data_IF_766125003389
#
_entry.id   IF_766125003389
#
_cell.length_a   1.000
_cell.length_b   1.000
_cell.length_c   1.000
_cell.angle_alpha   90.00
_cell.angle_beta   90.00
_cell.angle_gamma   90.00
#
_symmetry.space_group_name_H-M   'P 1'
#
loop_
_entity.id
_entity.type
_entity.pdbx_description
1 polymer ?
#
# COMPACT_ATOMS: atom_id res chain seq x y z
N UNK A 1 -19.98 16.98 -10.63
CA UNK A 1 -18.61 17.30 -9.77
C UNK A 1 -18.43 17.04 -8.37
N UNK A 2 -19.33 16.53 -7.46
CA UNK A 2 -18.86 15.83 -6.47
C UNK A 2 -19.77 14.35 -6.37
N UNK A 3 -19.26 13.21 -6.11
CA UNK A 3 -19.64 12.24 -6.00
C UNK A 3 -19.94 11.89 -4.19
N UNK A 4 -20.81 11.35 -4.26
CA UNK A 4 -21.46 11.28 -2.60
C UNK A 4 -21.15 9.27 -2.31
N UNK A 5 -20.82 9.33 -1.64
CA UNK A 5 -21.07 7.88 -0.88
C UNK A 5 -21.18 7.59 0.27
N UNK A 6 -22.02 6.75 1.18
CA UNK A 6 -22.41 6.51 2.71
C UNK A 6 -21.51 5.77 3.33
N UNK A 7 -20.52 5.72 4.80
CA UNK A 7 -20.43 4.42 5.16
C UNK A 7 -21.36 4.57 6.52
N UNK A 8 -21.87 4.13 6.70
CA UNK A 8 -22.60 3.70 7.94
C UNK A 8 -23.45 5.38 7.84
N UNK A 9 -23.48 5.99 9.11
CA UNK A 9 -24.17 7.02 9.05
C UNK A 9 -23.31 8.35 8.51
N UNK A 10 -22.28 7.96 8.23
CA UNK A 10 -21.72 9.33 7.65
C UNK A 10 -21.80 9.45 5.56
N UNK A 11 -21.63 10.64 5.51
CA UNK A 11 -21.63 10.96 3.91
C UNK A 11 -20.60 11.27 3.92
N UNK A 12 -19.95 11.34 2.33
CA UNK A 12 -18.31 11.33 2.07
C UNK A 12 -18.74 12.17 0.76
N UNK A 13 -18.01 12.85 0.46
CA UNK A 13 -17.87 13.99 -0.85
C UNK A 13 -16.58 13.50 -1.33
N UNK A 14 -16.38 13.44 -2.52
CA UNK A 14 -14.98 13.67 -3.24
C UNK A 14 -15.05 14.38 -4.54
N UNK A 15 -14.27 14.96 -5.06
CA UNK A 15 -14.59 15.11 -6.99
C UNK A 15 -14.75 14.21 -7.53
N UNK A 16 -15.61 13.97 -8.24
CA UNK A 16 -15.95 13.07 -9.16
C UNK A 16 -14.86 13.29 -10.27
N UNK A 17 -14.32 12.28 -10.79
CA UNK A 17 -12.89 11.75 -11.46
C UNK A 17 -13.56 11.74 -13.12
N UNK A 18 -14.55 11.40 -13.24
CA UNK A 18 -15.44 10.97 -14.38
C UNK A 18 -16.14 11.47 -15.04
N UNK A 19 -16.62 12.86 -14.60
CA UNK A 19 -17.39 14.12 -15.28
C UNK A 19 -16.49 15.22 -15.81
N UNK A 20 -17.63 15.67 -17.28
CA UNK A 20 -17.16 16.41 -17.94
C UNK A 20 -17.02 18.02 -17.22
N UNK A 21 -17.17 17.87 -15.69
CA UNK A 21 -17.36 18.82 -14.99
C UNK A 21 -16.02 18.62 -13.66
N UNK A 22 -15.18 17.61 -13.83
CA UNK A 22 -14.23 17.22 -12.74
C UNK A 22 -13.03 18.18 -13.08
N UNK A 23 -12.82 18.79 -14.18
CA UNK A 23 -11.63 20.02 -14.49
C UNK A 23 -12.19 20.85 -13.64
N UNK A 24 -13.43 21.46 -14.25
CA UNK A 24 -14.02 22.60 -13.92
C UNK A 24 -13.80 22.93 -12.42
N UNK A 25 -14.39 22.02 -11.86
CA UNK A 25 -14.57 21.45 -10.11
C UNK A 25 -12.97 21.59 -9.50
N UNK A 26 -11.75 20.91 -10.10
CA UNK A 26 -10.69 21.44 -9.72
C UNK A 26 -10.00 22.86 -9.71
N UNK A 27 -10.43 23.49 -10.63
CA UNK A 27 -10.19 25.02 -10.94
C UNK A 27 -10.80 25.70 -10.23
N UNK A 28 -12.04 25.13 -9.60
CA UNK A 28 -13.03 26.22 -8.69
C UNK A 28 -12.22 26.14 -6.97
N UNK A 29 -11.65 24.72 -7.03
CA UNK A 29 -10.96 24.71 -5.60
C UNK A 29 -9.86 25.12 -5.45
N UNK A 30 -8.82 25.30 -6.56
CA UNK A 30 -7.60 25.53 -7.06
C UNK A 30 -7.64 27.26 -7.19
N UNK A 31 -9.01 27.74 -7.12
CA UNK A 31 -8.87 29.16 -6.61
C UNK A 31 -9.40 29.75 -5.35
N UNK A 32 -9.63 28.65 -5.01
CA UNK A 32 -9.79 29.20 -3.16
C UNK A 32 -8.58 29.59 -2.36
N UNK A 33 -8.28 30.68 -1.91
CA UNK A 33 -7.16 31.46 -1.26
C UNK A 33 -6.40 30.81 0.09
N UNK A 34 -5.12 29.70 -0.54
CA UNK A 34 -4.74 28.81 0.73
C UNK A 34 -4.71 29.89 2.07
N UNK A 35 -5.02 30.91 2.53
CA UNK A 35 -4.93 31.68 3.88
C UNK A 35 -6.47 31.19 4.06
N UNK A 36 -7.72 31.10 3.70
CA UNK A 36 -9.04 31.06 3.56
C UNK A 36 -8.54 30.31 5.27
N UNK A 37 -9.71 31.24 6.31
CA UNK A 37 -9.94 30.90 7.49
C UNK A 37 -10.88 29.91 7.86
N UNK A 38 -11.71 29.59 7.12
CA UNK A 38 -12.53 28.48 7.02
C UNK A 38 -12.02 26.78 6.81
N UNK A 39 -10.93 26.58 5.44
CA UNK A 39 -10.19 25.97 4.96
C UNK A 39 -9.25 25.61 6.25
N UNK A 40 -8.13 26.38 6.87
CA UNK A 40 -7.27 26.40 7.73
C UNK A 40 -7.70 25.75 9.06
N UNK A 41 -9.16 26.52 9.39
CA UNK A 41 -9.96 25.13 10.56
C UNK A 41 -10.29 24.02 10.01
N UNK A 42 -11.00 23.81 8.86
CA UNK A 42 -11.50 22.42 8.11
C UNK A 42 -10.19 20.96 8.63
N UNK A 43 -8.75 21.80 7.66
CA UNK A 43 -7.88 21.25 7.80
C UNK A 43 -7.32 20.75 9.20
N UNK A 44 -7.55 21.65 10.01
CA UNK A 44 -7.02 21.70 11.37
C UNK A 44 -7.93 20.42 11.95
N UNK A 45 -9.57 20.53 11.99
CA UNK A 45 -9.89 19.65 12.46
C UNK A 45 -10.04 18.06 11.52
N UNK A 46 -9.77 18.17 10.40
CA UNK A 46 -9.29 16.82 9.87
C UNK A 46 -8.17 16.27 10.42
N UNK A 47 -7.21 17.08 10.72
CA UNK A 47 -5.94 16.46 11.34
C UNK A 47 -6.24 16.26 12.66
N UNK A 48 -7.09 16.25 13.50
CA UNK A 48 -7.20 15.89 15.00
C UNK A 48 -7.58 14.87 14.71
N UNK A 49 -8.94 14.51 14.14
CA UNK A 49 -9.39 13.36 13.45
C UNK A 49 -8.38 12.23 13.29
N UNK A 50 -7.81 12.53 12.15
CA UNK A 50 -6.62 11.72 11.47
C UNK A 50 -6.00 11.49 12.91
N UNK A 51 -5.11 11.75 13.83
CA UNK A 51 -4.88 11.90 15.21
C UNK A 51 -4.81 11.19 16.00
N UNK A 52 -6.66 11.26 16.14
CA UNK A 52 -7.21 10.27 16.92
C UNK A 52 -7.53 9.11 16.62
N UNK A 53 -7.72 9.09 15.35
CA UNK A 53 -7.55 7.74 14.39
C UNK A 53 -6.50 6.84 14.71
N UNK A 54 -5.06 7.33 14.49
CA UNK A 54 -4.10 7.23 14.45
C UNK A 54 -3.55 6.24 15.65
N UNK A 55 -3.95 7.26 16.85
CA UNK A 55 -4.33 6.73 18.32
C UNK A 55 -4.27 5.47 18.89
N UNK A 56 -5.88 5.41 18.49
CA UNK A 56 -6.81 4.49 18.22
C UNK A 56 -6.03 3.42 17.92
N UNK A 57 -5.99 3.41 16.06
CA UNK A 57 -5.08 2.18 16.05
C UNK A 57 -3.45 1.40 16.50
N UNK A 58 -3.02 2.53 17.22
CA UNK A 58 -1.41 2.43 17.48
C UNK A 58 -2.03 1.59 19.06
N UNK A 59 -3.13 1.94 19.67
CA UNK A 59 -3.69 1.08 21.21
C UNK A 59 -4.48 -0.51 20.83
N UNK A 60 -4.76 0.17 19.44
CA UNK A 60 -5.54 -1.78 19.27
C UNK A 60 -3.93 -2.77 18.71
N UNK A 61 -3.21 -2.63 18.14
CA UNK A 61 -2.18 -2.81 18.12
C UNK A 61 -1.59 -3.36 19.16
N UNK A 62 -1.20 -2.43 20.03
CA UNK A 62 -0.39 -2.67 21.17
C UNK A 62 -1.19 -4.00 22.08
N UNK A 63 -2.79 -3.59 22.24
CA UNK A 63 -3.24 -4.50 23.07
C UNK A 63 -3.26 -6.08 22.60
N UNK A 64 -3.24 -5.88 21.59
CA UNK A 64 -3.39 -7.20 20.77
C UNK A 64 -2.10 -7.94 20.42
N UNK A 65 -0.76 -7.15 20.43
CA UNK A 65 0.32 -7.70 19.91
C UNK A 65 0.79 -9.28 19.73
N UNK A 66 0.28 -9.74 21.11
CA UNK A 66 0.76 -11.13 21.62
C UNK A 66 -0.13 -11.93 20.63
N UNK A 67 -1.28 -11.83 20.75
CA UNK A 67 -2.27 -12.39 20.22
C UNK A 67 -2.73 -12.28 18.63
N UNK A 68 -2.11 -11.91 17.85
CA UNK A 68 -1.70 -11.44 16.34
C UNK A 68 -2.49 -12.36 15.60
N UNK A 69 -1.46 -13.08 15.67
CA UNK A 69 -1.55 -14.75 14.95
C UNK A 69 -2.79 -15.03 14.56
N UNK A 70 -3.89 -15.40 15.98
CA UNK A 70 -5.39 -15.40 15.95
C UNK A 70 -6.00 -14.53 15.06
N UNK A 71 -5.96 -13.24 15.53
CA UNK A 71 -6.69 -11.84 14.56
C UNK A 71 -6.89 -12.21 13.12
N UNK A 72 -5.40 -12.30 12.55
CA UNK A 72 -4.58 -12.43 11.12
C UNK A 72 -5.30 -13.73 10.35
N UNK A 73 -5.82 -14.90 11.78
CA UNK A 73 -6.29 -15.68 10.65
C UNK A 73 -7.48 -16.19 10.80
N UNK A 74 -8.47 -15.37 10.98
CA UNK A 74 -9.90 -15.08 11.31
C UNK A 74 -10.52 -15.83 10.73
N UNK A 75 -9.94 -15.31 8.71
CA UNK A 75 -11.26 -15.02 7.99
C UNK A 75 -10.69 -15.90 6.51
N UNK A 76 -9.05 -16.26 6.55
CA UNK A 76 -9.16 -17.36 5.93
C UNK A 76 -7.62 -17.99 6.01
N UNK A 77 -7.47 -19.40 5.96
CA UNK A 77 -6.35 -20.25 6.72
C UNK A 77 -5.20 -19.58 6.33
N UNK A 78 -4.51 -19.24 7.12
CA UNK A 78 -3.18 -18.89 7.05
C UNK A 78 -1.53 -19.63 5.88
N UNK A 79 -1.94 -20.65 5.89
CA UNK A 79 -1.64 -21.51 5.28
C UNK A 79 -1.79 -21.55 3.50
N UNK A 80 -2.91 -21.19 3.52
CA UNK A 80 -3.22 -21.52 2.11
C UNK A 80 -2.76 -19.87 1.83
N UNK A 81 -3.11 -18.77 2.13
CA UNK A 81 -2.51 -17.31 1.81
C UNK A 81 -0.42 -17.52 1.59
N UNK A 82 -0.14 -18.71 2.70
CA UNK A 82 1.55 -18.21 2.19
C UNK A 82 1.59 -19.14 1.39
N UNK A 83 0.94 -20.38 1.51
CA UNK A 83 1.16 -21.56 -0.21
C UNK A 83 0.96 -20.40 -1.38
N UNK A 84 -0.49 -19.50 -1.49
CA UNK A 84 -0.45 -18.73 -2.50
C UNK A 84 1.08 -17.76 -2.68
N UNK A 85 1.44 -17.07 -1.59
CA UNK A 85 2.24 -16.14 -2.06
C UNK A 85 3.43 -16.51 -2.38
N UNK A 86 3.80 -17.79 -1.62
CA UNK A 86 5.16 -18.36 -2.36
C UNK A 86 5.33 -18.95 -3.73
N UNK A 87 4.09 -19.00 -4.21
CA UNK A 87 3.63 -19.47 -5.43
C UNK A 87 4.26 -17.75 -6.72
N UNK A 88 3.90 -16.53 -6.03
CA UNK A 88 3.65 -15.36 -6.84
C UNK A 88 5.03 -14.52 -6.55
N UNK A 89 5.50 -14.90 -5.51
CA UNK A 89 7.02 -14.14 -5.19
C UNK A 89 8.06 -15.78 -5.78
N UNK A 90 9.37 -15.37 -6.93
CA UNK A 90 9.97 -16.03 -7.34
C UNK A 90 10.68 -15.98 -6.30
N UNK A 91 11.54 -16.60 -5.25
CA UNK A 91 12.07 -16.89 -4.08
C UNK A 91 13.91 -17.33 -4.58
N UNK A 92 13.86 -17.92 -5.46
CA UNK A 92 15.18 -17.92 -6.71
C UNK A 92 15.68 -16.75 -7.06
N UNK A 93 17.13 -16.45 -6.72
CA UNK A 93 17.47 -14.58 -6.99
C UNK A 93 16.80 -13.78 -6.32
N UNK A 94 16.03 -13.59 -5.18
CA UNK A 94 15.89 -12.40 -4.21
C UNK A 94 17.23 -12.12 -3.57
N UNK A 95 17.34 -11.45 -3.21
CA UNK A 95 18.39 -11.16 -2.36
C UNK A 95 17.88 -10.28 -1.18
N UNK A 96 17.63 -9.17 -1.61
CA UNK A 96 17.05 -7.90 -0.52
C UNK A 96 15.03 -8.12 -0.46
N UNK A 97 14.57 -8.63 0.59
CA UNK A 97 12.96 -8.45 1.14
C UNK A 97 12.76 -7.42 1.74
N UNK A 98 11.61 -6.64 1.47
CA UNK A 98 11.37 -6.04 2.12
C UNK A 98 9.70 -6.00 2.53
N UNK A 99 9.64 -6.11 3.91
CA UNK A 99 7.93 -6.25 4.36
C UNK A 99 7.42 -5.28 4.80
N UNK A 100 6.43 -4.50 4.50
CA UNK A 100 5.55 -3.44 5.07
C UNK A 100 4.66 -3.92 6.04
N UNK A 101 4.55 -2.98 7.23
CA UNK A 101 3.85 -3.78 8.20
C UNK A 101 3.86 -5.03 8.25
N UNK A 102 5.10 -4.80 8.75
CA UNK A 102 5.94 -6.72 9.02
C UNK A 102 5.50 -7.22 10.78
N UNK A 103 4.55 -6.35 11.17
CA UNK A 103 3.46 -6.85 12.47
C UNK A 103 4.61 -7.68 13.42
N UNK A 104 4.65 -9.09 13.65
CA UNK A 104 4.81 -9.61 14.91
C UNK A 104 6.22 -10.83 13.79
N UNK A 105 6.17 -10.24 12.46
CA UNK A 105 7.27 -11.13 11.54
C UNK A 105 6.69 -12.18 11.11
N UNK A 106 5.72 -12.53 10.75
CA UNK A 106 5.20 -14.20 9.77
C UNK A 106 5.43 -14.12 8.85
N UNK A 107 5.58 -13.00 8.03
CA UNK A 107 6.51 -13.08 6.73
C UNK A 107 7.48 -13.17 6.35
N UNK A 108 8.40 -12.81 7.26
CA UNK A 108 9.84 -12.73 7.55
C UNK A 108 10.49 -14.02 7.60
N UNK A 109 9.57 -15.06 8.99
CA UNK A 109 9.57 -16.08 9.45
C UNK A 109 9.28 -17.50 8.34
N UNK A 110 8.42 -17.15 7.23
CA UNK A 110 7.88 -17.57 6.50
C UNK A 110 9.22 -17.28 4.64
N UNK A 111 9.64 -16.09 4.86
CA UNK A 111 10.65 -16.07 3.64
C UNK A 111 12.07 -15.62 3.92
N UNK A 112 12.27 -15.48 4.99
CA UNK A 112 14.09 -15.40 5.63
C UNK A 112 14.32 -16.31 5.34
N UNK A 113 14.30 -17.32 5.27
CA UNK A 113 15.15 -19.23 4.72
C UNK A 113 15.44 -18.89 3.36
N UNK A 114 14.74 -18.22 2.68
CA UNK A 114 14.86 -18.18 1.21
C UNK A 114 15.29 -17.08 0.65
N UNK A 115 16.18 -16.07 1.01
CA UNK A 115 16.38 -15.08 0.57
C UNK A 115 17.49 -14.32 1.11
N UNK A 116 18.67 -14.02 0.98
CA UNK A 116 19.59 -13.44 1.72
C UNK A 116 19.74 -12.18 2.74
N UNK A 117 18.83 -11.18 2.63
CA UNK A 117 18.57 -10.16 3.72
C UNK A 117 17.22 -9.81 3.59
N UNK A 118 16.38 -9.82 5.08
CA UNK A 118 15.04 -9.38 5.06
C UNK A 118 14.62 -8.36 6.00
N UNK A 119 14.08 -7.40 5.71
CA UNK A 119 13.90 -6.39 6.39
C UNK A 119 12.11 -5.97 6.47
N UNK A 120 12.16 -6.16 7.96
CA UNK A 120 11.13 -5.86 8.04
C UNK A 120 10.15 -4.34 8.74
N UNK A 121 8.88 -3.39 7.92
CA UNK A 121 9.17 -1.98 8.74
C UNK A 121 7.57 -2.23 9.19
N UNK A 122 7.80 -1.58 10.74
CA UNK A 122 6.20 -1.57 11.45
C UNK A 122 6.39 0.34 11.79
N UNK A 123 5.04 0.38 11.89
CA UNK A 123 5.06 1.66 13.25
C UNK A 123 5.13 1.52 14.81
N UNK A 124 4.32 0.35 15.07
CA UNK A 124 4.38 -0.15 15.80
C UNK A 124 5.32 -0.95 17.14
N UNK A 125 5.36 -0.28 18.28
CA UNK A 125 7.24 -0.87 18.76
C UNK A 125 6.37 -1.93 19.54
N UNK A 126 5.30 -2.50 20.36
CA UNK A 126 5.70 -3.61 20.65
C UNK A 126 5.13 -4.88 19.66
N UNK A 127 4.41 -4.94 18.64
CA UNK A 127 4.63 -5.45 17.54
C UNK A 127 6.06 -5.90 16.72
N UNK A 128 6.99 -4.79 16.96
CA UNK A 128 8.40 -4.76 16.26
C UNK A 128 8.81 -5.79 18.03
N UNK A 129 8.68 -5.43 19.20
CA UNK A 129 9.68 -6.29 20.33
C UNK A 129 8.86 -8.19 19.76
N UNK A 130 7.67 -8.40 19.67
CA UNK A 130 7.16 -9.73 19.24
C UNK A 130 8.43 -10.14 18.19
N UNK A 131 8.32 -9.66 17.35
CA UNK A 131 8.66 -9.94 16.11
C UNK A 131 10.20 -9.78 15.81
N UNK A 132 10.85 -9.30 16.39
CA UNK A 132 12.26 -9.36 17.17
C UNK A 132 12.44 -11.19 18.06
N UNK A 133 11.63 -10.96 18.87
CA UNK A 133 11.54 -12.67 19.62
C UNK A 133 11.22 -13.39 18.62
N UNK A 134 10.41 -13.41 17.86
CA UNK A 134 10.09 -14.34 16.87
C UNK A 134 11.64 -15.25 15.95
N UNK A 135 11.72 -13.79 15.20
CA UNK A 135 12.93 -14.20 14.59
C UNK A 135 13.65 -14.78 15.44
N UNK A 136 14.19 -14.27 16.27
CA UNK A 136 15.63 -15.40 17.33
C UNK A 136 15.40 -16.31 17.51
N UNK A 137 14.17 -17.00 17.89
CA UNK A 137 13.42 -18.20 18.17
C UNK A 137 13.54 -19.21 17.06
N UNK A 138 13.10 -18.62 16.03
CA UNK A 138 13.58 -19.75 14.52
C UNK A 138 15.00 -19.24 14.12
N UNK A 139 15.64 -18.40 14.48
CA UNK A 139 17.08 -18.58 13.80
C UNK A 139 17.97 -17.90 13.22
N UNK A 140 16.62 -16.86 12.71
CA UNK A 140 16.82 -16.07 11.58
C UNK A 140 17.95 -15.04 11.76
N UNK A 141 18.87 -14.68 10.90
CA UNK A 141 20.30 -13.67 11.51
C UNK A 141 19.77 -12.83 10.30
N UNK A 142 19.73 -13.08 9.17
CA UNK A 142 19.37 -12.85 7.65
C UNK A 142 18.03 -11.69 7.71
N UNK A 143 17.20 -11.58 8.96
CA UNK A 143 16.15 -10.76 9.10
C UNK A 143 16.17 -9.82 10.45
N UNK A 144 16.03 -8.89 10.09
CA UNK A 144 16.20 -7.41 10.50
C UNK A 144 14.77 -6.69 10.70
N UNK A 145 14.05 -5.86 11.88
CA UNK A 145 13.40 -5.45 12.04
C UNK A 145 13.33 -3.95 12.44
N UNK A 146 12.67 -3.03 12.13
CA UNK A 146 12.74 -1.55 12.37
C UNK A 146 11.68 -0.64 12.19
N UNK A 147 11.59 0.30 13.36
CA UNK A 147 10.62 1.45 13.06
C UNK A 147 10.24 2.06 12.42
N UNK A 148 9.84 2.06 11.47
CA UNK A 148 9.29 3.29 10.46
C UNK A 148 8.22 3.32 9.81
N UNK A 149 7.65 4.45 9.62
CA UNK A 149 6.66 4.80 8.86
C UNK A 149 6.56 4.54 7.48
N UNK A 150 5.72 3.81 6.29
CA UNK A 150 5.74 3.18 5.34
C UNK A 150 5.17 4.59 4.30
N UNK A 151 4.64 5.21 4.51
CA UNK A 151 4.73 6.52 3.42
C UNK A 151 5.91 7.15 3.34
N UNK A 152 6.77 7.16 4.13
CA UNK A 152 7.98 7.80 3.79
C UNK A 152 9.56 6.64 4.47
N UNK A 153 9.88 5.80 3.64
CA UNK A 153 10.82 5.00 4.30
C UNK A 153 12.26 5.54 3.81
N UNK A 154 12.92 5.64 5.38
CA UNK A 154 14.07 5.99 5.19
C UNK A 154 15.67 5.28 4.55
N UNK A 155 14.87 4.81 3.04
CA UNK A 155 15.38 3.42 2.49
C UNK A 155 16.00 3.90 0.93
N UNK A 156 17.09 3.88 0.33
CA UNK A 156 17.61 4.33 -0.74
C UNK A 156 16.40 3.90 -1.69
N UNK A 157 16.18 4.32 -2.99
CA UNK A 157 15.34 4.05 -4.13
C UNK A 157 16.43 2.85 -4.74
N UNK A 158 15.15 1.84 -5.43
CA UNK A 158 15.98 0.90 -6.19
C UNK A 158 16.85 -0.36 -5.29
N UNK A 159 16.37 -0.47 -3.93
CA UNK A 159 17.06 -1.40 -2.82
C UNK A 159 16.71 -2.55 -3.08
N UNK A 160 15.62 -2.79 -2.83
CA UNK A 160 15.47 -4.47 -3.16
C UNK A 160 14.16 -4.59 -4.32
N UNK A 161 14.60 -6.02 -4.27
CA UNK A 161 14.06 -7.20 -5.17
C UNK A 161 12.95 -7.42 -4.92
N UNK A 162 12.46 -7.53 -3.63
CA UNK A 162 11.12 -7.65 -3.96
C UNK A 162 10.38 -6.88 -2.29
N UNK A 163 9.33 -6.51 -2.79
CA UNK A 163 8.35 -6.02 -1.47
C UNK A 163 7.39 -6.65 -1.32
N UNK A 164 6.52 -6.76 -0.15
CA UNK A 164 5.94 -7.44 0.29
C UNK A 164 4.99 -6.75 1.59
N UNK A 165 3.58 -6.65 1.37
CA UNK A 165 2.88 -6.15 2.17
C UNK A 165 1.27 -6.30 2.43
N UNK A 166 1.90 -7.16 3.75
CA UNK A 166 0.46 -8.33 3.83
C UNK A 166 -0.15 -7.53 5.05
N UNK A 167 -1.97 -7.68 4.85
CA UNK A 167 -2.98 -7.41 5.97
C UNK A 167 -2.81 -6.12 6.80
N UNK A 168 -1.71 -4.61 5.64
CA UNK A 168 -1.69 -3.65 6.70
C UNK A 168 -2.19 -2.33 5.87
N UNK A 169 -2.75 -2.75 4.32
CA UNK A 169 -3.01 -1.70 3.69
C UNK A 169 -4.53 -1.41 3.94
N UNK A 170 -5.18 -2.32 4.36
CA UNK A 170 -6.29 -1.93 5.05
C UNK A 170 -6.27 -0.44 6.05
N UNK A 171 -5.40 -0.61 7.19
CA UNK A 171 -5.22 0.22 7.94
C UNK A 171 -4.40 1.98 7.47
N UNK A 172 -4.04 1.57 6.05
CA UNK A 172 -3.34 2.75 5.77
C UNK A 172 -4.60 4.01 5.56
N UNK A 173 -4.43 5.28 5.41
CA UNK A 173 -4.99 6.60 4.95
C UNK A 173 -5.28 6.54 3.33
N UNK A 174 -4.11 6.39 2.75
CA UNK A 174 -3.51 6.95 1.71
C UNK A 174 -2.90 5.86 1.05
N UNK A 175 -3.32 4.42 0.18
CA UNK A 175 -2.79 3.36 0.16
C UNK A 175 -1.81 3.58 -1.35
N UNK A 176 -2.14 4.35 -1.58
CA UNK A 176 -1.83 4.93 -2.57
C UNK A 176 -0.40 5.32 -2.57
N UNK A 177 -0.28 6.08 -2.08
CA UNK A 177 1.11 6.71 -0.96
C UNK A 177 2.24 5.41 -0.29
N UNK A 178 1.53 4.80 -0.07
CA UNK A 178 1.94 3.65 0.51
C UNK A 178 2.85 2.58 -0.63
N UNK A 179 1.96 2.41 -1.95
CA UNK A 179 2.48 1.28 -3.23
C UNK A 179 3.75 2.81 -3.94
N UNK A 180 3.32 3.97 -4.07
CA UNK A 180 4.40 4.74 -4.14
C UNK A 180 5.58 4.53 -3.43
N UNK A 181 5.77 4.41 -2.26
CA UNK A 181 7.13 4.02 -1.77
C UNK A 181 7.68 2.78 -1.88
N UNK A 182 6.71 1.83 -2.03
CA UNK A 182 7.06 0.87 -2.21
C UNK A 182 7.98 0.33 -3.56
N UNK A 183 7.04 1.07 -4.39
CA UNK A 183 7.79 1.40 -5.83
C UNK A 183 8.76 1.57 -5.81
N UNK A 184 9.11 2.86 -5.19
CA UNK A 184 10.36 3.75 -4.71
C UNK A 184 11.37 2.92 -4.44
N UNK A 185 11.50 2.15 -3.54
CA UNK A 185 12.06 1.42 -2.90
C UNK A 185 12.62 -0.16 -3.88
N UNK A 186 11.62 -0.44 -4.50
CA UNK A 186 11.97 -1.63 -5.57
C UNK A 186 12.89 -1.23 -6.71
N UNK A 187 13.80 -2.51 -7.08
CA UNK A 187 14.40 -2.69 -8.02
C UNK A 187 13.86 -1.76 -9.06
N UNK A 188 14.62 -1.64 -10.59
CA UNK A 188 13.90 -2.13 -12.09
C UNK A 188 13.64 -3.53 -11.79
N UNK A 189 12.25 -4.03 -12.29
CA UNK A 189 11.72 -5.47 -12.69
C UNK A 189 11.92 -6.01 -11.28
N UNK A 190 11.80 -5.62 -10.27
CA UNK A 190 11.47 -5.97 -8.57
C UNK A 190 10.20 -6.24 -8.79
N UNK A 191 9.91 -7.81 -7.86
CA UNK A 191 8.48 -7.73 -7.82
C UNK A 191 8.09 -7.08 -6.15
N UNK A 192 6.55 -6.60 -6.61
CA UNK A 192 5.57 -6.15 -5.54
C UNK A 192 4.57 -7.54 -5.18
N UNK A 193 4.03 -7.82 -4.12
CA UNK A 193 3.09 -8.50 -4.02
C UNK A 193 2.15 -7.47 -2.61
N UNK A 194 0.91 -7.33 -3.27
CA UNK A 194 0.19 -6.99 -1.44
C UNK A 194 -1.27 -8.17 -1.61
N UNK A 195 -1.28 -8.38 -0.41
CA UNK A 195 -2.11 -9.21 0.53
C UNK A 195 -3.18 -8.68 1.16
N UNK A 196 -4.48 -8.77 0.43
CA UNK A 196 -5.41 -8.14 1.59
C UNK A 196 -6.53 -8.23 1.07
N UNK A 197 -7.91 -7.87 1.80
CA UNK A 197 -9.20 -8.41 1.47
C UNK A 197 -9.61 -7.48 0.37
N UNK A 198 -10.75 -8.44 -0.26
CA UNK A 198 -11.70 -7.96 -1.16
C UNK A 198 -12.52 -7.25 -0.85
N UNK A 199 -12.83 -6.23 -1.43
CA UNK A 199 -13.96 -5.18 -1.08
C UNK A 199 -15.55 -5.77 -0.43
N UNK A 200 -15.47 -5.14 0.68
CA UNK A 200 -16.56 -6.23 1.34
C UNK A 200 -17.40 -5.22 2.55
N UNK A 201 -18.51 -5.16 3.08
CA UNK A 201 -19.60 -4.52 4.00
C UNK A 201 -19.30 -5.10 5.15
N UNK A 202 -18.37 -5.61 6.09
CA UNK A 202 -18.23 -5.92 7.25
C UNK A 202 -17.74 -4.46 8.07
N UNK A 203 -18.82 -3.73 8.65
CA UNK A 203 -18.99 -2.20 9.60
C UNK A 203 -17.76 -2.57 10.69
N UNK A 204 -18.30 -3.91 11.09
CA UNK A 204 -17.51 -4.14 12.57
C UNK A 204 -15.90 -4.22 12.95
N UNK A 205 -15.72 -4.52 11.70
CA UNK A 205 -13.71 -4.38 11.79
C UNK A 205 -13.58 -3.06 11.58
N UNK A 206 -14.30 -2.41 11.23
CA UNK A 206 -13.75 -0.64 12.02
C UNK A 206 -13.57 -0.29 13.44
N UNK A 207 -14.79 -0.81 13.79
CA UNK A 207 -14.86 -0.07 15.37
C UNK A 207 -14.17 -1.71 15.98
N UNK A 208 -14.14 -2.91 15.90
CA UNK A 208 -13.46 -3.79 16.65
C UNK A 208 -11.82 -3.80 16.49
N UNK A 209 -12.05 -3.57 15.05
CA UNK A 209 -10.54 -3.97 15.04
C UNK A 209 -9.62 -3.04 13.50
N UNK A 210 -10.10 -1.50 13.97
CA UNK A 210 -9.88 -0.97 13.59
C UNK A 210 -9.05 -0.37 12.07
N UNK A 211 -9.86 -1.13 11.01
CA UNK A 211 -9.76 -1.11 9.64
C UNK A 211 -10.36 0.42 9.37
N UNK A 212 -9.44 1.28 8.44
CA UNK A 212 -9.90 2.35 7.86
C UNK A 212 -10.73 2.15 6.78
N UNK A 213 -10.55 0.96 5.84
CA UNK A 213 -11.02 0.72 4.88
C UNK A 213 -11.38 -0.60 4.41
N UNK A 214 -12.87 -1.19 4.50
CA UNK A 214 -13.49 -2.39 4.13
C UNK A 214 -13.09 -3.13 2.55
N UNK A 215 -11.46 -3.52 2.77
CA UNK A 215 -10.99 -4.53 1.18
C UNK A 215 -10.89 -3.22 0.39
N UNK A 216 -10.60 -3.79 -0.69
CA UNK A 216 -10.10 -3.25 -2.16
C UNK A 216 -10.53 -3.76 -3.57
N UNK A 217 -10.95 -2.66 -4.51
CA UNK A 217 -11.48 -3.46 -5.51
C UNK A 217 -10.37 -3.71 -6.39
N UNK A 218 -9.74 -4.47 -7.45
CA UNK A 218 -9.29 -4.87 -8.46
C UNK A 218 -8.83 -3.22 -8.78
N UNK A 219 -9.78 -2.95 -9.69
CA UNK A 219 -9.47 -1.85 -10.42
C UNK A 219 -9.22 -0.64 -10.04
N UNK A 220 -9.29 -0.65 -8.59
CA UNK A 220 -8.52 0.43 -7.75
C UNK A 220 -7.23 0.12 -7.25
N UNK A 221 -6.73 -1.04 -7.21
CA UNK A 221 -5.30 -1.23 -6.51
C UNK A 221 -4.65 -1.38 -7.90
N UNK A 222 -4.79 -1.78 -8.95
CA UNK A 222 -4.45 -1.82 -10.57
C UNK A 222 -4.26 -0.27 -10.71
N UNK A 223 -5.13 0.70 -10.17
CA UNK A 223 -5.11 1.92 -11.04
C UNK A 223 -4.03 2.85 -10.21
N UNK A 224 -3.60 2.28 -8.93
CA UNK A 224 -2.59 3.23 -7.68
C UNK A 224 -1.28 2.53 -8.53
N UNK A 225 -1.63 0.86 -8.63
CA UNK A 225 0.27 0.06 -9.24
C UNK A 225 0.82 0.90 -10.52
N UNK A 226 -0.45 1.38 -11.57
CA UNK A 226 0.30 1.84 -12.55
C UNK A 226 0.67 3.56 -12.29
N UNK A 227 -0.27 4.08 -11.63
CA UNK A 227 0.09 5.59 -10.94
C UNK A 227 1.36 5.73 -10.53
N UNK A 228 2.24 4.42 -9.78
CA UNK A 228 3.25 4.06 -8.94
C UNK A 228 4.63 3.51 -10.27
N UNK A 229 3.91 3.60 -11.34
CA UNK A 229 5.05 2.96 -12.60
C UNK A 229 5.23 1.46 -12.01
N UNK A 230 4.02 0.44 -12.03
CA UNK A 230 4.10 -0.93 -12.06
C UNK A 230 2.95 -1.49 -12.94
N UNK A 231 3.76 -2.87 -13.33
CA UNK A 231 2.96 -3.57 -14.22
C UNK A 231 1.77 -4.47 -13.36
N UNK A 232 0.55 -4.52 -12.96
CA UNK A 232 -0.33 -5.43 -12.29
C UNK A 232 -0.02 -6.80 -13.05
N UNK A 233 0.16 -7.48 -12.14
CA UNK A 233 -0.34 -9.46 -12.91
C UNK A 233 -1.58 -10.00 -12.62
N UNK A 234 -1.40 -11.12 -12.92
CA UNK A 234 -3.47 -12.02 -12.52
C UNK A 234 -3.42 -11.80 -10.90
N UNK A 235 -4.48 -11.31 -10.33
CA UNK A 235 -4.94 -11.49 -9.35
C UNK A 235 -5.36 -12.95 -8.78
N UNK A 236 -4.49 -13.28 -7.30
CA UNK A 236 -5.15 -14.95 -6.72
C UNK A 236 -6.19 -14.00 -5.64
N UNK A 237 -7.44 -15.06 -6.01
CA UNK A 237 -8.76 -14.71 -4.68
C UNK A 237 -8.62 -16.19 -4.09
N UNK A 238 -8.60 -15.73 -2.81
CA UNK A 238 -8.83 -17.07 -1.54
C UNK A 238 -10.27 -16.60 -1.20
N UNK A 239 -11.33 -17.39 -1.60
CA UNK A 239 -12.04 -17.25 -0.65
C UNK A 239 -12.53 -17.73 0.91
N UNK A 240 -12.93 -16.73 1.61
CA UNK A 240 -12.95 -17.00 3.19
C UNK A 240 -14.42 -16.73 3.75
N UNK A 241 -15.04 -16.93 4.46
CA UNK A 241 -16.02 -16.68 5.36
C UNK A 241 -15.74 -16.34 6.95
N UNK A 242 -16.27 -15.02 7.00
CA UNK A 242 -17.28 -13.83 5.79
C UNK A 242 -16.07 -12.84 4.25
N UNK A 243 -14.64 -13.15 4.42
CA UNK A 243 -13.92 -12.79 3.77
C UNK A 243 -13.13 -13.29 3.01
N UNK A 244 -12.61 -12.72 1.88
CA UNK A 244 -12.31 -13.57 0.47
C UNK A 244 -11.03 -12.56 0.77
N UNK A 245 -9.44 -13.02 0.66
CA UNK A 245 -8.47 -11.98 0.73
C UNK A 245 -8.02 -12.68 -0.49
N UNK A 246 -6.94 -11.33 -1.43
CA UNK A 246 -6.58 -11.13 -2.49
C UNK A 246 -5.27 -10.87 -2.78
N UNK A 247 -4.38 -11.40 -3.61
CA UNK A 247 -3.39 -10.99 -3.47
C UNK A 247 -2.71 -10.65 -4.95
N UNK A 248 -2.83 -9.32 -4.93
CA UNK A 248 -2.28 -8.53 -6.33
C UNK A 248 -0.73 -8.13 -6.76
N UNK A 249 -0.20 -9.53 -7.24
CA UNK A 249 1.35 -9.50 -8.06
C UNK A 249 1.33 -7.89 -9.19
N UNK A 250 2.39 -7.42 -8.71
CA UNK A 250 3.02 -6.74 -9.53
C UNK A 250 4.45 -6.14 -9.58
N UNK A 251 4.52 -6.11 -10.74
CA UNK A 251 6.58 -5.49 -10.93
C UNK A 251 6.84 -4.35 -11.78
N UNK A 252 7.96 -4.00 -11.30
CA UNK A 252 8.28 -2.59 -11.36
C UNK A 252 8.70 -2.40 -12.75
N UNK A 253 8.04 -1.51 -13.54
CA UNK A 253 8.81 -1.02 -14.89
C UNK A 253 9.89 -0.87 -14.74
N UNK A 254 11.23 -1.64 -16.16
CA UNK A 254 12.17 -0.74 -16.20
C UNK A 254 12.34 0.67 -16.15
N UNK A 255 13.41 1.40 -16.09
CA UNK A 255 13.08 2.69 -16.23
C UNK A 255 13.20 2.28 -17.91
N UNK A 256 12.33 3.34 -18.54
CA UNK A 256 12.08 4.10 -19.76
C UNK A 256 13.89 4.26 -20.33
N UNK A 257 14.60 3.70 -20.80
CA UNK A 257 16.03 4.52 -20.72
C UNK A 257 15.51 6.10 -21.77
N UNK A 258 16.03 7.26 -20.76
CA UNK A 258 16.29 8.45 -20.60
C UNK A 258 16.55 8.53 -22.08
N UNK A 259 17.56 8.00 -22.75
CA UNK A 259 17.80 8.03 -24.55
C UNK A 259 16.71 8.39 -25.55
N UNK A 260 15.83 8.13 -25.31
CA UNK A 260 14.49 7.90 -26.69
C UNK A 260 13.39 8.79 -26.64
N UNK A 261 13.98 10.22 -25.97
CA UNK A 261 12.77 11.48 -25.97
C UNK A 261 13.83 11.84 -27.07
N UNK A 262 14.43 12.18 -27.28
CA UNK A 262 15.86 13.19 -27.92
C UNK A 262 15.47 13.16 -29.32
N UNK A 263 14.67 12.50 -30.44
CA UNK A 263 14.45 12.06 -31.84
C UNK A 263 13.26 12.05 -32.46
N UNK A 264 12.26 13.09 -31.58
CA UNK A 264 11.01 13.52 -32.64
C UNK A 264 11.76 14.18 -33.62
N UNK A 265 11.33 14.19 -34.99
CA UNK A 265 12.01 14.93 -36.32
C UNK A 265 10.77 16.10 -36.22
N UNK A 266 11.59 16.97 -35.95
CA UNK A 266 10.58 18.33 -36.03
C UNK A 266 10.15 18.50 -37.68
N UNK A 267 8.94 18.43 -37.68
CA UNK A 267 8.16 18.63 -38.99
C UNK A 267 8.75 20.02 -39.95
N UNK A 268 9.84 19.62 -40.96
CA UNK A 268 10.08 20.95 -42.32
C UNK A 268 9.09 21.94 -41.93
N UNK A 269 9.26 23.44 -41.29
CA UNK A 269 7.98 24.34 -42.12
C UNK A 269 8.35 24.80 -43.67
N UNK A 270 7.51 24.08 -44.28
CA UNK A 270 7.39 24.56 -45.63
C UNK A 270 6.85 26.38 -45.88
N UNK A 271 7.93 26.59 -46.48
CA UNK A 271 7.82 28.44 -47.00
C UNK A 271 7.73 27.95 -47.94
N UNK A 272 6.20 27.90 -48.39
CA UNK A 272 5.10 28.94 -49.38
C UNK A 272 5.63 30.49 -49.99
N UNK A 273 6.30 30.58 -50.89
CA UNK A 273 6.07 32.05 -51.21
C UNK A 273 5.30 33.18 -51.86
N UNK A 274 4.54 33.62 -51.78
CA UNK A 274 4.00 34.37 -52.24
C UNK A 274 4.41 34.96 -53.65
N UNK A 275 3.87 34.72 -54.57
CA UNK A 275 3.92 35.37 -56.11
C UNK A 275 2.58 36.66 -56.04
#
# INVERSE_FOLDING_TARGET
MLDRFREGTWAFYRLGERSAFAELARTLIDAIPADDPTLALDLERLNAIKRARAEAAAEYFRENAARWHEIRSLHVPEQDVEAALLKLLPTCGIQDLLDLGTGTGRMLELLGPKVERALGIDLSREMLAVARANLERAGLRNCQVRQSDMYQLPLASASFDAVLVHQVLHYAEEPAEVLAEAARVLRPGGSLVIVDFARHDQETLRTEHAHRRLGFGDEEIAGWLFAAGMTPGPVVRLPGDPLTVNLWPAVRNAAADATNIAQAPVPALSTSGVT
#
